data_IF_155750217843
#
_entry.id   IF_155750217843
#
_cell.length_a   1.000
_cell.length_b   1.000
_cell.length_c   1.000
_cell.angle_alpha   90.00
_cell.angle_beta   90.00
_cell.angle_gamma   90.00
#
_symmetry.space_group_name_H-M   'P 1'
#
loop_
_entity.id
_entity.type
_entity.pdbx_description
1 polymer ?
#
# COMPACT_ATOMS: atom_id res chain seq x y z
N UNK A 1 10.10 -10.73 -1.42
CA UNK A 1 9.45 -9.72 -0.85
C UNK A 1 9.12 -10.53 0.75
N UNK A 2 8.35 -11.08 0.88
CA UNK A 2 8.33 -12.41 1.87
C UNK A 2 9.65 -13.00 2.20
N UNK A 3 10.17 -13.51 1.83
CA UNK A 3 11.11 -14.71 1.70
C UNK A 3 12.55 -13.70 1.98
N UNK A 4 12.28 -12.06 1.30
CA UNK A 4 13.91 -11.41 1.56
C UNK A 4 13.85 -10.53 2.51
N UNK A 5 12.33 -10.55 3.11
CA UNK A 5 12.42 -10.33 4.68
C UNK A 5 12.59 -10.91 5.74
N UNK A 6 12.25 -12.34 5.91
CA UNK A 6 12.70 -13.48 6.36
C UNK A 6 14.57 -13.85 6.54
N UNK A 7 15.03 -13.50 5.44
CA UNK A 7 16.15 -13.40 5.23
C UNK A 7 17.32 -12.55 5.73
N UNK A 8 16.08 -11.37 5.97
CA UNK A 8 17.10 -10.16 6.66
C UNK A 8 16.69 -10.30 8.27
N UNK A 9 16.19 -11.39 8.94
CA UNK A 9 15.67 -11.25 10.21
C UNK A 9 14.52 -10.89 10.84
N UNK A 10 13.76 -10.71 9.87
CA UNK A 10 12.10 -9.97 10.38
C UNK A 10 11.21 -11.55 10.54
N UNK A 11 10.44 -11.48 11.96
CA UNK A 11 10.39 -13.19 12.06
C UNK A 11 9.00 -13.13 11.31
N UNK A 12 8.92 -14.46 10.78
CA UNK A 12 7.90 -14.53 9.70
C UNK A 12 6.28 -14.45 10.39
N UNK A 13 6.10 -14.84 11.90
CA UNK A 13 4.94 -14.33 12.47
C UNK A 13 4.58 -13.43 12.29
N UNK A 14 5.36 -12.15 12.08
CA UNK A 14 5.28 -11.13 12.14
C UNK A 14 4.63 -10.52 10.55
N UNK A 15 4.67 -11.00 9.47
CA UNK A 15 4.88 -11.39 8.06
C UNK A 15 3.32 -11.33 7.64
N UNK A 16 2.44 -10.46 7.10
CA UNK A 16 1.33 -10.92 6.66
C UNK A 16 1.49 -10.42 5.27
N UNK A 17 0.80 -11.57 4.37
CA UNK A 17 0.95 -11.08 2.31
C UNK A 17 -0.45 -10.82 2.24
N UNK A 18 -0.77 -9.82 1.95
CA UNK A 18 -2.23 -9.36 1.04
C UNK A 18 -1.62 -9.56 -0.23
N UNK A 19 -2.50 -10.81 -0.97
CA UNK A 19 -2.26 -11.54 -2.29
C UNK A 19 -3.71 -10.51 -3.07
N UNK A 20 -4.48 -9.89 -2.63
CA UNK A 20 -5.49 -9.42 -3.18
C UNK A 20 -5.38 -7.74 -3.79
N UNK A 21 -4.29 -7.16 -3.01
CA UNK A 21 -3.82 -5.72 -3.35
C UNK A 21 -3.19 -5.30 -4.45
N UNK A 22 -4.32 -5.94 -5.32
CA UNK A 22 -3.91 -5.76 -6.97
C UNK A 22 -3.78 -4.22 -7.61
N UNK A 23 -4.43 -3.54 -6.93
CA UNK A 23 -3.96 -1.64 -7.39
C UNK A 23 -3.81 -1.00 -6.09
N UNK A 24 -2.94 0.23 -5.96
CA UNK A 24 -2.91 0.84 -4.95
C UNK A 24 -4.08 0.97 -3.77
N UNK A 25 -4.94 1.63 -4.79
CA UNK A 25 -6.60 1.13 -4.01
C UNK A 25 -7.06 0.04 -2.92
N UNK A 26 -6.70 -0.97 -3.63
CA UNK A 26 -7.08 -2.45 -3.41
C UNK A 26 -6.18 -2.62 -1.93
N UNK A 27 -4.85 -1.88 -2.31
CA UNK A 27 -4.02 -2.04 -0.83
C UNK A 27 -4.24 -1.25 0.49
N UNK A 28 -4.83 -0.15 0.27
CA UNK A 28 -5.00 0.71 0.92
C UNK A 28 -6.45 0.57 1.42
N UNK A 29 -7.27 0.56 0.79
CA UNK A 29 -8.67 0.22 1.79
C UNK A 29 -8.80 -1.21 2.10
N UNK A 30 -8.04 -2.13 2.07
CA UNK A 30 -7.90 -3.69 2.22
C UNK A 30 -7.09 -3.85 3.88
N UNK A 31 -5.97 -2.43 3.56
CA UNK A 31 -5.30 -1.98 5.12
C UNK A 31 -6.15 -2.11 6.24
N UNK A 32 -7.13 -0.65 5.91
CA UNK A 32 -8.19 -0.49 6.41
C UNK A 32 -9.32 -1.55 6.87
N UNK A 33 -9.58 -2.50 6.15
CA UNK A 33 -11.47 -3.20 6.51
C UNK A 33 -10.51 -4.18 6.42
N UNK A 34 -9.67 -5.25 6.22
CA UNK A 34 -9.48 -6.53 5.93
C UNK A 34 -8.59 -6.47 7.18
N UNK A 35 -7.53 -5.86 7.31
CA UNK A 35 -6.07 -5.83 7.90
C UNK A 35 -6.51 -5.15 9.72
N UNK A 36 -7.49 -4.36 9.26
CA UNK A 36 -7.88 -3.30 10.56
C UNK A 36 -7.14 -2.83 10.75
N UNK A 37 -6.37 -2.22 10.37
CA UNK A 37 -5.05 -1.66 10.35
C UNK A 37 -5.59 0.22 10.50
N UNK A 38 -5.37 0.93 11.28
CA UNK A 38 -5.54 2.70 11.79
C UNK A 38 -4.52 3.19 11.34
N UNK A 39 -3.25 3.19 11.33
CA UNK A 39 -2.09 3.59 11.42
C UNK A 39 -0.99 3.16 10.63
N UNK A 40 0.10 3.30 9.62
CA UNK A 40 1.19 2.72 9.10
C UNK A 40 1.70 3.52 8.06
N UNK A 41 2.92 2.61 8.04
CA UNK A 41 3.77 3.29 7.17
C UNK A 41 3.81 2.52 5.77
N UNK A 42 3.77 3.27 4.94
CA UNK A 42 3.74 2.88 3.19
C UNK A 42 5.30 2.73 2.80
N UNK A 43 5.68 1.63 2.16
CA UNK A 43 7.04 1.52 1.64
C UNK A 43 7.24 1.60 0.31
N UNK A 44 7.22 2.16 -1.08
CA UNK A 44 6.89 1.76 -2.38
C UNK A 44 8.06 2.69 -3.06
N UNK A 45 8.00 3.02 -3.94
CA UNK A 45 8.52 3.88 -5.06
C UNK A 45 7.62 5.20 -4.65
N UNK A 46 8.54 6.33 -5.31
CA UNK A 46 7.51 7.62 -4.95
C UNK A 46 6.17 7.68 -5.91
N UNK A 47 6.25 7.91 -6.75
CA UNK A 47 5.27 7.46 -8.10
C UNK A 47 3.97 6.43 -6.76
N UNK A 48 4.30 5.56 -6.40
CA UNK A 48 2.84 4.51 -5.64
C UNK A 48 2.97 5.21 -4.33
N UNK A 49 3.88 5.35 -3.21
CA UNK A 49 3.54 6.44 -2.70
C UNK A 49 2.73 7.58 -2.37
N UNK A 50 2.75 8.15 -3.06
CA UNK A 50 1.87 9.83 -3.63
C UNK A 50 0.87 8.80 -3.45
N UNK A 51 0.24 8.28 -4.60
CA UNK A 51 -1.15 7.61 -4.86
C UNK A 51 -1.80 7.18 -3.57
N UNK A 52 -0.65 6.28 -3.21
CA UNK A 52 -1.01 5.72 -1.84
C UNK A 52 -1.63 6.70 -0.58
N UNK A 53 -0.90 7.40 -0.37
CA UNK A 53 -1.08 8.63 0.69
C UNK A 53 -2.54 9.22 0.58
N UNK A 54 -2.24 10.23 -0.95
CA UNK A 54 -3.46 10.67 -0.95
C UNK A 54 -5.04 9.51 -1.05
N UNK A 55 -4.87 8.41 -1.56
CA UNK A 55 -6.24 7.02 -0.75
C UNK A 55 -6.44 7.06 0.69
N UNK A 56 -4.94 7.22 1.05
CA UNK A 56 -5.60 7.02 2.37
C UNK A 56 -6.18 7.76 3.62
N UNK A 57 -5.78 9.06 3.21
CA UNK A 57 -6.30 10.09 3.51
C UNK A 57 -7.86 10.34 3.25
N UNK A 58 -8.19 9.39 2.27
CA UNK A 58 -9.63 9.62 1.87
C UNK A 58 -9.98 8.31 2.41
N UNK A 59 -9.48 7.57 2.75
CA UNK A 59 -9.65 6.24 3.52
C UNK A 59 -10.09 6.07 5.39
N UNK A 60 -9.79 7.30 5.64
CA UNK A 60 -9.23 7.55 6.89
C UNK A 60 -8.38 7.01 7.81
N UNK A 61 -7.55 6.86 7.18
CA UNK A 61 -6.06 5.71 7.65
C UNK A 61 -4.84 6.46 7.45
N UNK A 62 -4.31 6.80 8.80
CA UNK A 62 -3.14 7.73 9.07
C UNK A 62 -2.09 6.73 8.40
N UNK A 63 -1.30 7.72 7.37
CA UNK A 63 -0.48 6.84 6.54
C UNK A 63 0.87 7.80 6.64
N UNK A 64 2.34 7.67 6.60
CA UNK A 64 3.24 8.10 6.09
C UNK A 64 4.00 7.46 4.95
N UNK A 65 4.38 7.59 4.51
CA UNK A 65 5.01 7.63 2.71
C UNK A 65 6.54 7.46 3.58
N UNK A 66 7.26 5.98 2.81
CA UNK A 66 8.74 6.01 2.60
C UNK A 66 8.88 5.59 1.31
N UNK A 67 9.59 6.77 0.48
CA UNK A 67 10.19 6.61 -1.00
C UNK A 67 11.30 5.43 -0.36
N UNK A 68 11.24 4.43 -1.47
CA UNK A 68 12.22 2.91 -1.84
C UNK A 68 13.49 4.00 -2.45
N UNK A 69 15.02 3.67 -2.50
CA UNK A 69 15.90 3.91 -3.72
C UNK A 69 15.60 3.42 -4.86
N UNK A 70 15.38 4.44 -5.74
CA UNK A 70 14.91 4.27 -7.15
C UNK A 70 16.11 2.79 -7.99
N UNK A 71 15.39 2.62 -8.58
CA UNK A 71 16.42 1.73 -9.90
C UNK A 71 16.58 2.52 -11.04
N UNK A 72 17.64 1.75 -11.71
CA UNK A 72 18.73 3.02 -12.88
C UNK A 72 17.42 3.57 -14.27
N UNK A 73 17.65 5.07 -14.03
CA UNK A 73 16.89 6.11 -14.79
C UNK A 73 16.51 6.34 -16.10
N UNK A 74 16.60 4.84 -17.32
CA UNK A 74 16.59 4.74 -18.25
C UNK A 74 15.22 3.96 -18.91
N UNK A 75 14.03 3.83 -17.56
CA UNK A 75 13.01 3.35 -17.84
C UNK A 75 11.68 4.49 -17.39
N UNK A 76 12.05 5.67 -17.46
CA UNK A 76 11.19 6.38 -16.64
C UNK A 76 9.81 7.32 -17.52
N UNK A 77 10.41 7.59 -18.62
CA UNK A 77 9.25 8.08 -19.92
C UNK A 77 7.69 7.44 -19.92
N UNK A 78 7.94 5.82 -20.21
CA UNK A 78 7.01 4.86 -20.34
C UNK A 78 6.11 4.82 -18.44
N UNK A 79 6.81 5.05 -18.15
CA UNK A 79 6.48 4.69 -16.68
C UNK A 79 5.64 6.09 -16.61
N UNK A 80 5.86 7.19 -16.44
CA UNK A 80 5.52 8.44 -15.71
C UNK A 80 4.03 8.76 -16.76
N UNK A 81 3.82 8.43 -18.12
CA UNK A 81 2.80 8.55 -18.81
C UNK A 81 1.54 7.32 -18.26
N UNK A 82 1.97 6.26 -18.24
CA UNK A 82 1.32 4.91 -17.57
C UNK A 82 0.67 5.35 -16.12
N UNK A 83 1.64 6.23 -15.15
CA UNK A 83 1.67 6.41 -14.09
C UNK A 83 0.70 7.53 -13.92
N UNK A 84 0.31 8.89 -14.60
CA UNK A 84 -0.63 9.87 -15.01
C UNK A 84 -1.98 9.23 -15.40
N UNK A 85 -1.96 8.69 -16.37
CA UNK A 85 -2.86 7.77 -16.54
C UNK A 85 -3.63 6.98 -14.89
N UNK A 86 -2.76 6.37 -14.46
CA UNK A 86 -3.37 5.71 -13.08
C UNK A 86 -3.77 6.86 -12.04
N UNK A 87 -3.02 7.74 -12.17
CA UNK A 87 -3.85 8.89 -10.88
C UNK A 87 -4.68 9.24 -11.54
N UNK A 88 -4.98 9.70 -12.38
CA UNK A 88 -6.51 10.37 -13.16
C UNK A 88 -7.56 8.90 -12.73
N UNK A 89 -6.79 7.58 -13.23
CA UNK A 89 -8.47 6.84 -12.66
C UNK A 89 -8.21 6.28 -11.26
N UNK A 90 -7.56 7.00 -10.65
CA UNK A 90 -7.66 7.38 -9.48
C UNK A 90 -8.85 7.89 -8.80
N UNK A 91 -8.25 9.14 -9.37
CA UNK A 91 -9.40 10.40 -8.77
C UNK A 91 -10.62 9.64 -9.60
N UNK A 92 -10.91 9.30 -10.32
CA UNK A 92 -12.36 8.74 -10.82
C UNK A 92 -12.86 7.54 -9.73
N UNK A 93 -12.27 6.74 -9.46
CA UNK A 93 -12.57 5.83 -8.71
C UNK A 93 -13.16 6.44 -6.98
N UNK A 94 -12.48 7.33 -6.70
CA UNK A 94 -12.94 8.27 -5.29
C UNK A 94 -14.21 8.66 -5.87
N UNK A 95 -13.78 9.35 -7.28
CA UNK A 95 -15.11 10.02 -7.46
C UNK A 95 -16.58 9.62 -7.58
N UNK A 96 -16.19 8.47 -8.09
CA UNK A 96 -17.59 7.43 -8.07
C UNK A 96 -17.87 6.37 -7.29
N UNK A 97 -17.29 6.84 -5.65
CA UNK A 97 -17.80 5.71 -4.71
C UNK A 97 -17.39 4.22 -5.20
N UNK A 98 -16.17 3.86 -5.64
CA UNK A 98 -15.69 2.40 -6.65
C UNK A 98 -15.30 1.84 -5.46
N UNK A 99 -15.96 0.98 -4.83
CA UNK A 99 -15.64 0.00 -3.86
C UNK A 99 -14.68 -1.27 -4.55
N UNK A 100 -13.98 -2.10 -3.70
CA UNK A 100 -12.74 -2.80 -4.06
C UNK A 100 -13.26 -4.12 -4.96
N UNK A 101 -12.71 -4.05 -5.96
CA UNK A 101 -13.42 -5.99 -6.63
C UNK A 101 -13.66 -6.96 -5.85
N UNK A 102 -12.23 -7.18 -5.06
CA UNK A 102 -12.37 -8.17 -3.80
C UNK A 102 -12.42 -7.93 -2.54
N UNK A 103 -13.24 -7.82 -1.73
CA UNK A 103 -12.69 -7.06 -0.14
C UNK A 103 -12.25 -8.05 0.83
N UNK A 104 -12.54 -9.34 0.73
CA UNK A 104 -12.52 -10.47 1.13
C UNK A 104 -13.30 -10.49 2.92
N UNK A 105 -13.16 -11.34 3.86
CA UNK A 105 -13.05 -10.79 4.94
C UNK A 105 -12.34 -10.81 5.62
N UNK A 106 -12.75 -9.63 7.18
CA UNK A 106 -11.55 -9.06 7.79
C UNK A 106 -10.27 -10.45 7.94
N UNK A 107 -9.56 -10.16 8.49
CA UNK A 107 -8.10 -11.15 8.85
C UNK A 107 -7.25 -10.29 10.21
N UNK A 108 -7.27 -11.16 11.07
CA UNK A 108 -6.06 -10.29 11.94
C UNK A 108 -4.85 -10.59 12.28
N UNK A 109 -4.29 -9.52 11.61
CA UNK A 109 -2.82 -9.68 11.71
C UNK A 109 -2.19 -9.50 13.02
N UNK A 110 -1.35 -10.21 13.18
CA UNK A 110 0.02 -10.48 14.22
C UNK A 110 0.96 -9.21 14.53
N UNK A 111 0.82 -8.13 15.33
CA UNK A 111 1.32 -6.64 15.25
C UNK A 111 2.10 -7.47 17.00
N UNK A 112 3.77 -6.92 16.57
CA UNK A 112 4.51 -6.87 17.61
C UNK A 112 4.61 -5.42 18.34
N UNK A 113 3.59 -5.70 19.66
CA UNK A 113 4.02 -4.26 20.67
C UNK A 113 4.46 -3.15 20.12
N UNK A 114 4.28 -2.23 20.06
CA UNK A 114 5.32 -1.18 20.07
C UNK A 114 5.90 -0.97 21.55
N UNK A 115 7.40 -1.05 21.66
CA UNK A 115 7.74 -0.29 22.95
C UNK A 115 7.90 1.29 22.13
N UNK A 116 6.88 1.80 23.15
CA UNK A 116 7.09 3.33 23.45
C UNK A 116 8.25 3.54 24.20
N UNK A 117 9.58 4.08 23.44
CA UNK A 117 11.07 4.09 24.26
C UNK A 117 10.32 5.42 24.61
#
# INVERSE_FOLDING_TARGET
>A
MKKDLIEAGIPAEFITCDYAGLRTLDSVVRARRVFGLHSLVIVSQEEHVERAIYLAADSSLDAVGLVAANAPRWWQIRQHVREALARVKAMIDVAADRQPKHLGEPITVNLKSARIL
#
